data_IF_087590832574
#
_entry.id   IF_087590832574
#
_cell.length_a   1.000
_cell.length_b   1.000
_cell.length_c   1.000
_cell.angle_alpha   90.00
_cell.angle_beta   90.00
_cell.angle_gamma   90.00
#
_symmetry.space_group_name_H-M   'P 1'
#
loop_
_entity.id
_entity.type
_entity.pdbx_description
1 polymer ?
#
# COMPACT_ATOMS: atom_id res chain seq x y z
N UNK A 1 -9.10 -27.46 26.80
CA UNK A 1 -7.39 -27.88 26.50
C UNK A 1 -7.36 -27.66 24.47
N UNK A 2 -8.07 -28.35 23.89
CA UNK A 2 -8.31 -28.31 22.57
C UNK A 2 -8.91 -26.70 21.84
N UNK A 3 -9.73 -26.15 22.77
CA UNK A 3 -9.91 -25.02 22.49
C UNK A 3 -8.81 -23.54 22.16
N UNK A 4 -7.84 -24.06 23.53
CA UNK A 4 -6.75 -23.02 23.51
C UNK A 4 -6.03 -22.76 22.34
N UNK A 5 -5.16 -24.31 22.31
CA UNK A 5 -4.61 -24.65 20.80
C UNK A 5 -4.57 -23.97 19.52
N UNK A 6 -6.09 -23.50 19.37
CA UNK A 6 -6.97 -23.47 17.97
C UNK A 6 -6.47 -21.54 18.54
N UNK A 7 -7.04 -21.14 19.55
CA UNK A 7 -7.02 -19.51 19.73
C UNK A 7 -5.30 -19.11 19.45
N UNK A 8 -4.48 -20.04 20.15
CA UNK A 8 -2.95 -19.50 20.03
C UNK A 8 -3.06 -19.83 18.67
N UNK A 9 -3.05 -20.91 17.66
CA UNK A 9 -2.70 -20.95 16.09
C UNK A 9 -3.31 -19.56 15.06
N UNK A 10 -4.75 -19.55 15.88
CA UNK A 10 -4.95 -17.84 15.07
C UNK A 10 -3.94 -17.06 15.27
N UNK A 11 -4.03 -16.89 17.02
CA UNK A 11 -3.18 -15.62 17.15
C UNK A 11 -1.81 -15.25 16.29
N UNK A 12 -1.01 -16.73 16.08
CA UNK A 12 -0.06 -16.75 15.81
C UNK A 12 0.06 -16.10 14.56
N UNK A 13 -0.38 -16.71 13.77
CA UNK A 13 -1.01 -16.45 12.35
C UNK A 13 -1.00 -15.41 12.22
N UNK A 14 -2.18 -14.24 12.67
CA UNK A 14 -2.78 -12.96 12.70
C UNK A 14 -1.38 -12.26 13.18
N UNK A 15 -0.58 -12.16 13.95
CA UNK A 15 0.86 -11.15 14.52
C UNK A 15 1.55 -11.70 13.17
N UNK A 16 1.58 -12.80 12.87
CA UNK A 16 2.72 -13.59 11.64
C UNK A 16 2.14 -12.46 10.03
N UNK A 17 1.18 -12.58 9.62
CA UNK A 17 0.37 -11.72 8.72
C UNK A 17 0.63 -10.16 8.51
N UNK A 18 0.62 -9.40 10.04
CA UNK A 18 0.64 -8.16 10.24
C UNK A 18 2.40 -8.17 10.40
N UNK A 19 3.00 -8.39 11.17
CA UNK A 19 4.75 -8.78 10.92
C UNK A 19 4.76 -8.83 9.47
N UNK A 20 4.63 -9.56 8.89
CA UNK A 20 4.92 -9.53 7.30
C UNK A 20 4.64 -8.21 6.66
N UNK A 21 3.38 -7.80 6.69
CA UNK A 21 2.65 -6.54 6.22
C UNK A 21 3.72 -5.43 6.25
N UNK A 22 3.74 -5.36 7.61
CA UNK A 22 4.39 -3.97 7.81
C UNK A 22 6.04 -4.13 7.61
N UNK A 23 6.85 -5.58 7.31
CA UNK A 23 8.30 -5.36 7.33
C UNK A 23 8.16 -5.53 5.36
N UNK A 24 7.03 -6.04 4.65
CA UNK A 24 7.09 -5.89 3.35
C UNK A 24 6.79 -3.80 2.84
N UNK A 25 5.98 -3.49 3.72
CA UNK A 25 5.95 -2.33 3.77
C UNK A 25 6.89 -1.68 3.59
N UNK A 26 7.20 -1.24 5.04
CA UNK A 26 8.25 -0.50 5.39
C UNK A 26 9.14 -0.79 4.47
N UNK A 27 9.66 -1.82 3.57
CA UNK A 27 10.80 -1.92 2.60
C UNK A 27 10.64 -1.66 1.27
N UNK A 28 9.59 -1.57 0.41
CA UNK A 28 8.90 -0.59 -0.26
C UNK A 28 8.57 0.36 -0.48
N UNK A 29 8.00 1.39 0.79
CA UNK A 29 8.14 2.51 0.95
C UNK A 29 9.24 3.12 1.04
N UNK A 30 10.66 2.61 1.67
CA UNK A 30 11.63 3.40 1.59
C UNK A 30 12.10 3.19 -0.30
N UNK A 31 12.01 2.04 -0.47
CA UNK A 31 12.50 1.77 -1.62
C UNK A 31 11.53 2.96 -2.98
N UNK A 32 10.86 2.91 -2.70
CA UNK A 32 9.72 3.72 -3.67
C UNK A 32 10.29 5.13 -3.19
N UNK A 33 10.90 5.68 -1.62
CA UNK A 33 11.10 7.31 -1.65
C UNK A 33 12.91 7.18 -2.06
N UNK A 34 12.95 6.23 -2.21
CA UNK A 34 15.06 6.17 -2.79
C UNK A 34 14.99 6.00 -4.05
N UNK A 35 13.87 5.34 -4.37
CA UNK A 35 13.97 5.29 -6.21
C UNK A 35 13.37 7.07 -6.55
N UNK A 36 12.45 7.52 -6.23
CA UNK A 36 11.49 8.86 -6.32
C UNK A 36 12.98 9.96 -5.96
N UNK A 37 13.69 9.78 -5.02
CA UNK A 37 14.68 10.90 -4.56
C UNK A 37 15.86 10.92 -6.12
N UNK A 38 16.28 10.03 -6.19
CA UNK A 38 17.09 9.34 -6.98
C UNK A 38 16.72 9.85 -8.38
N UNK A 39 15.36 9.20 -8.98
CA UNK A 39 14.91 9.96 -10.24
C UNK A 39 14.38 11.41 -10.30
N UNK A 40 14.50 12.21 -9.03
CA UNK A 40 14.04 13.81 -9.11
C UNK A 40 15.27 14.61 -9.37
N UNK A 41 16.15 14.07 -8.83
CA UNK A 41 17.83 14.06 -8.44
C UNK A 41 18.48 14.21 -9.88
N UNK A 42 18.26 13.03 -10.67
CA UNK A 42 18.38 13.38 -12.41
C UNK A 42 18.02 14.45 -12.89
N UNK A 43 16.55 14.50 -12.71
CA UNK A 43 15.75 15.26 -13.62
C UNK A 43 16.33 17.28 -13.22
N UNK A 44 17.25 17.21 -11.78
CA UNK A 44 17.47 18.49 -11.13
C UNK A 44 15.75 19.40 -10.91
N UNK A 45 14.50 18.38 -10.18
CA UNK A 45 13.98 18.61 -9.39
C UNK A 45 13.99 19.28 -7.92
N UNK A 46 14.00 20.47 -7.94
CA UNK A 46 14.03 21.25 -6.57
C UNK A 46 13.94 20.05 -5.20
N UNK A 47 13.82 19.87 -4.27
CA UNK A 47 14.22 19.50 -2.85
C UNK A 47 13.70 17.67 -3.37
N UNK A 48 14.52 17.04 -3.92
CA UNK A 48 14.37 15.55 -3.96
C UNK A 48 14.29 14.92 -3.29
N UNK A 49 15.19 14.96 -1.97
CA UNK A 49 14.91 14.26 -0.73
C UNK A 49 13.48 14.67 0.11
N UNK A 50 13.33 15.67 -0.21
CA UNK A 50 11.82 16.34 0.65
C UNK A 50 11.06 15.48 -0.26
N UNK A 51 10.44 15.25 -1.55
CA UNK A 51 9.43 14.53 -2.29
C UNK A 51 9.39 13.02 -2.16
N UNK A 52 10.91 12.53 -2.02
CA UNK A 52 11.28 11.17 -1.91
C UNK A 52 10.76 10.49 -0.40
N UNK A 53 10.84 11.21 0.75
CA UNK A 53 10.73 11.46 2.36
C UNK A 53 8.91 11.26 2.01
N UNK A 54 8.40 12.39 1.43
CA UNK A 54 6.97 12.25 1.58
C UNK A 54 6.31 11.54 0.84
N UNK A 55 7.01 10.70 -0.51
CA UNK A 55 6.29 9.25 -1.26
C UNK A 55 7.10 7.86 -0.26
N UNK A 56 7.39 8.06 0.38
CA UNK A 56 8.06 7.12 1.81
C UNK A 56 6.64 7.08 2.57
N UNK A 57 6.58 8.12 2.82
CA UNK A 57 5.86 8.45 4.23
C UNK A 57 4.10 7.59 4.04
N UNK A 58 3.98 8.43 2.19
CA UNK A 58 2.29 8.61 1.88
C UNK A 58 2.21 7.20 1.26
N UNK A 59 3.46 5.99 0.85
CA UNK A 59 3.48 4.88 0.37
C UNK A 59 2.78 3.74 1.52
N UNK A 60 2.78 4.23 2.59
CA UNK A 60 2.13 3.35 3.74
C UNK A 60 1.03 3.23 3.41
N UNK A 61 0.20 4.12 2.96
CA UNK A 61 -1.02 4.13 2.42
C UNK A 61 -1.58 3.82 1.15
N UNK A 62 -2.36 2.17 0.82
CA UNK A 62 -2.24 1.41 -0.14
C UNK A 62 -2.93 2.56 -1.32
N UNK A 63 -2.46 2.45 -2.51
CA UNK A 63 -2.83 2.72 -3.44
C UNK A 63 -3.22 4.41 -3.20
N UNK A 64 -3.48 5.26 -2.85
CA UNK A 64 -3.78 6.75 -2.64
C UNK A 64 -3.02 6.99 -2.22
N UNK A 65 -2.01 7.01 -1.12
CA UNK A 65 -0.72 7.72 -0.44
C UNK A 65 -0.11 7.97 -1.94
N UNK A 66 0.36 6.96 -2.47
CA UNK A 66 1.72 7.34 -3.71
C UNK A 66 1.09 8.53 -4.52
N UNK A 67 -0.47 8.25 -4.98
CA UNK A 67 -0.47 9.15 -5.78
C UNK A 67 -0.89 10.44 -5.33
N UNK A 68 -1.24 10.49 -4.08
CA UNK A 68 -1.11 11.64 -3.37
C UNK A 68 0.36 12.56 -3.59
N UNK A 69 0.94 11.67 -2.57
CA UNK A 69 2.80 11.94 -2.97
C UNK A 69 3.00 12.21 -4.23
N UNK A 70 3.09 12.27 -5.02
CA UNK A 70 3.09 12.68 -6.69
C UNK A 70 2.98 13.81 -7.26
N UNK A 71 1.68 14.13 -6.88
CA UNK A 71 0.63 15.73 -7.20
C UNK A 71 1.76 16.53 -7.25
N UNK A 72 2.49 17.10 -5.89
CA UNK A 72 2.90 18.28 -5.92
C UNK A 72 4.49 17.68 -6.39
N UNK A 73 5.16 17.01 -6.26
CA UNK A 73 6.64 17.17 -6.97
C UNK A 73 6.06 16.64 -8.61
N UNK A 74 5.16 16.64 -9.25
CA UNK A 74 4.98 16.95 -10.52
C UNK A 74 4.45 17.33 -10.69
N UNK A 75 3.69 18.19 -10.05
CA UNK A 75 3.44 19.62 -9.95
C UNK A 75 4.75 20.84 -10.61
N UNK A 76 6.04 20.57 -9.27
CA UNK A 76 7.11 21.37 -9.29
C UNK A 76 7.59 21.07 -10.76
N UNK A 77 7.77 19.61 -11.12
CA UNK A 77 8.35 19.13 -12.15
C UNK A 77 8.04 20.07 -13.35
N UNK A 78 6.50 20.20 -13.21
CA UNK A 78 5.88 20.94 -14.74
C UNK A 78 6.23 22.64 -14.55
N UNK A 79 6.52 23.28 -13.35
CA UNK A 79 6.44 24.93 -13.05
C UNK A 79 8.40 24.68 -13.70
N UNK A 80 8.91 23.85 -13.51
CA UNK A 80 10.74 24.42 -13.28
C UNK A 80 11.24 23.31 -14.45
N UNK A 81 11.06 23.08 -15.04
CA UNK A 81 11.18 21.53 -16.24
C UNK A 81 11.01 22.25 -17.21
N UNK A 82 11.75 21.81 -18.65
CA UNK A 82 11.05 21.81 -19.80
C UNK A 82 9.29 20.95 -19.69
N UNK A 83 8.98 20.87 -20.81
CA UNK A 83 7.77 20.14 -21.00
C UNK A 83 7.98 18.61 -21.19
N UNK A 84 9.22 18.17 -22.07
CA UNK A 84 9.82 16.86 -22.62
C UNK A 84 9.85 16.35 -21.01
N UNK A 85 11.15 16.90 -20.20
CA UNK A 85 11.67 16.77 -18.72
C UNK A 85 10.36 16.18 -17.80
N UNK A 86 9.41 16.73 -17.96
CA UNK A 86 8.32 16.72 -17.02
C UNK A 86 7.22 15.69 -17.21
N UNK A 87 7.41 15.78 -18.73
CA UNK A 87 6.73 14.48 -19.35
C UNK A 87 7.27 13.21 -18.64
N UNK A 88 8.79 13.10 -18.86
CA UNK A 88 9.74 12.38 -18.22
C UNK A 88 9.63 11.89 -16.66
N UNK A 89 9.29 12.57 -15.73
CA UNK A 89 8.78 12.88 -14.46
C UNK A 89 7.86 12.09 -14.13
N UNK A 90 6.71 12.39 -15.10
CA UNK A 90 5.24 11.96 -15.00
C UNK A 90 5.01 10.44 -15.20
N UNK A 91 5.75 9.92 -16.34
CA UNK A 91 5.72 8.59 -16.88
C UNK A 91 6.81 7.75 -16.25
N UNK A 92 7.95 8.01 -15.40
CA UNK A 92 8.33 7.29 -14.52
C UNK A 92 8.32 7.10 -12.98
N UNK A 93 7.37 8.39 -12.36
CA UNK A 93 6.38 8.37 -10.85
C UNK A 93 5.25 6.99 -11.36
N UNK A 94 4.57 6.97 -12.57
CA UNK A 94 3.32 5.83 -12.76
C UNK A 94 4.41 4.92 -12.99
N UNK A 95 5.36 4.12 -13.63
CA UNK A 95 6.22 3.24 -13.81
C UNK A 95 6.51 3.03 -12.19
N UNK A 96 6.88 3.92 -10.90
CA UNK A 96 8.09 3.40 -9.94
C UNK A 96 6.41 3.11 -9.17
N UNK A 97 5.48 3.40 -9.24
CA UNK A 97 3.82 2.88 -8.69
C UNK A 97 3.67 1.76 -8.80
N UNK A 98 3.38 1.28 -10.43
CA UNK A 98 2.74 0.69 -10.62
C UNK A 98 4.15 -0.95 -10.60
N UNK A 99 5.43 -0.44 -10.74
CA UNK A 99 6.13 -1.79 -10.20
C UNK A 99 6.08 -2.05 -8.70
N UNK A 100 6.41 -0.70 -8.20
CA UNK A 100 6.35 -1.22 -6.40
C UNK A 100 5.04 -1.44 -5.78
N UNK A 101 3.86 -0.57 -5.77
CA UNK A 101 2.64 -0.88 -5.51
C UNK A 101 1.63 -2.16 -6.35
N UNK A 102 1.89 -2.33 -7.15
CA UNK A 102 1.27 -3.51 -8.04
C UNK A 102 1.84 -4.83 -8.33
N UNK A 103 2.85 -4.81 -8.27
CA UNK A 103 4.22 -5.92 -8.55
C UNK A 103 4.74 -6.06 -7.46
N UNK A 104 6.00 -5.83 -7.10
CA UNK A 104 6.69 -5.76 -6.29
C UNK A 104 5.83 -6.74 -4.65
N UNK A 105 4.68 -5.71 -3.92
CA UNK A 105 4.11 -5.34 -2.90
C UNK A 105 3.65 -6.80 -3.00
N UNK A 106 2.33 -7.20 -4.18
CA UNK A 106 2.04 -8.22 -3.98
C UNK A 106 2.80 -9.45 -3.70
N UNK A 107 4.00 -9.60 -4.80
CA UNK A 107 4.90 -10.78 -4.57
C UNK A 107 5.69 -11.28 -3.40
N UNK A 108 6.44 -10.19 -2.70
CA UNK A 108 6.45 -9.97 -1.62
C UNK A 108 5.75 -10.48 -0.65
N UNK A 109 4.29 -9.81 -0.26
CA UNK A 109 3.05 -10.66 0.81
C UNK A 109 3.02 -12.01 0.40
N UNK A 110 3.85 -12.54 -1.52
CA UNK A 110 3.37 -13.90 -1.31
C UNK A 110 2.06 -14.50 -0.85
N UNK A 111 0.83 -13.99 -1.31
CA UNK A 111 -0.26 -15.07 -1.29
C UNK A 111 -1.08 -13.48 -2.03
N UNK A 112 -1.92 -14.20 -3.32
CA UNK A 112 -3.41 -12.83 -3.51
C UNK A 112 -3.79 -12.82 -2.38
N UNK A 113 -3.82 -12.01 -2.00
CA UNK A 113 -4.75 -11.53 -0.77
C UNK A 113 -6.05 -12.20 -0.83
N UNK A 114 -6.49 -12.15 -2.15
CA UNK A 114 -7.80 -12.74 -2.52
C UNK A 114 -8.77 -11.74 -2.53
N UNK A 115 -8.57 -10.24 -2.23
CA UNK A 115 -9.16 -9.17 -2.56
C UNK A 115 -9.25 -8.34 -3.74
N UNK A 116 -10.23 -7.89 -3.82
CA UNK A 116 -10.71 -7.06 -5.27
C UNK A 116 -10.16 -5.90 -5.36
N UNK A 117 -9.49 -5.01 -5.69
CA UNK A 117 -8.67 -3.77 -6.11
C UNK A 117 -10.06 -3.14 -5.32
N UNK A 118 -11.37 -3.24 -5.02
CA UNK A 118 -12.67 -2.62 -5.08
C UNK A 118 -12.95 -2.47 -3.64
N UNK A 119 -12.72 -3.72 -2.97
CA UNK A 119 -12.98 -3.96 -1.76
C UNK A 119 -11.78 -3.19 -0.95
N UNK A 120 -10.47 -3.21 -1.15
CA UNK A 120 -9.93 -2.55 -0.81
C UNK A 120 -9.89 -1.62 -1.04
N UNK A 121 -10.19 -0.77 -1.39
CA UNK A 121 -11.01 0.91 -1.53
C UNK A 121 -11.91 1.19 -0.72
N UNK A 122 -12.59 0.47 -0.63
CA UNK A 122 -14.12 0.32 0.33
C UNK A 122 -13.38 0.15 1.54
N UNK A 123 -12.57 -0.49 1.56
CA UNK A 123 -11.72 -0.42 3.25
C UNK A 123 -11.22 0.28 3.71
N UNK A 124 -10.89 0.98 2.84
CA UNK A 124 -9.89 2.29 3.00
C UNK A 124 -10.58 3.31 3.46
N UNK A 125 -12.26 3.55 2.41
CA UNK A 125 -13.02 4.36 3.21
C UNK A 125 -13.32 4.35 4.54
N UNK A 126 -14.02 3.02 4.65
CA UNK A 126 -14.05 2.38 5.94
C UNK A 126 -13.41 2.56 6.94
N UNK A 127 -11.97 1.88 6.79
CA UNK A 127 -11.50 2.20 7.92
C UNK A 127 -10.55 3.53 8.42
N UNK A 128 -10.69 4.22 7.28
CA UNK A 128 -10.09 5.45 7.45
C UNK A 128 -11.21 6.92 8.19
N UNK A 129 -12.37 6.51 8.08
CA UNK A 129 -13.13 6.83 8.43
C UNK A 129 -13.40 6.33 9.99
N UNK A 130 -12.93 5.40 10.49
CA UNK A 130 -13.39 4.96 12.07
C UNK A 130 -12.08 5.34 12.90
N UNK A 131 -10.85 4.85 12.07
CA UNK A 131 -9.65 5.11 12.60
C UNK A 131 -9.00 6.45 11.79
N UNK A 132 -8.71 6.63 11.81
CA UNK A 132 -7.99 7.97 10.57
C UNK A 132 -7.26 7.43 9.59
N UNK A 133 -5.73 7.76 10.17
CA UNK A 133 -5.15 7.51 8.99
C UNK A 133 -4.41 5.94 9.45
N UNK A 134 -4.28 6.23 10.63
CA UNK A 134 -3.91 4.83 11.22
C UNK A 134 -4.88 3.60 10.84
N UNK A 135 -6.18 3.66 10.48
CA UNK A 135 -7.48 3.06 10.05
C UNK A 135 -6.59 2.41 8.22
N UNK A 136 -6.44 3.67 7.40
CA UNK A 136 -5.93 3.16 5.95
C UNK A 136 -4.97 2.40 6.04
N UNK A 137 -4.19 2.83 7.01
CA UNK A 137 -3.05 1.80 6.72
C UNK A 137 -2.88 0.29 7.32
N UNK A 138 -4.17 0.42 8.17
CA UNK A 138 -3.99 -0.68 8.47
C UNK A 138 -5.35 -2.17 7.62
N UNK A 139 -6.22 -0.88 6.91
CA UNK A 139 -7.64 -1.34 6.25
C UNK A 139 -7.18 -2.75 5.59
N UNK A 140 -5.98 -3.09 4.93
CA UNK A 140 -5.84 -4.80 4.13
C UNK A 140 -5.61 -5.60 5.14
N UNK A 141 -4.61 -5.70 6.15
CA UNK A 141 -4.24 -6.69 7.08
C UNK A 141 -5.76 -7.23 7.93
N UNK A 142 -6.71 -6.14 8.39
CA UNK A 142 -7.99 -5.59 8.73
C UNK A 142 -9.09 -6.89 7.96
N UNK A 143 -9.39 -5.79 6.68
CA UNK A 143 -10.17 -7.09 6.00
C UNK A 143 -9.79 -8.46 5.88
N UNK A 144 -8.31 -8.23 5.51
CA UNK A 144 -8.17 -10.05 5.26
C UNK A 144 -7.94 -10.96 6.23
N UNK A 145 -8.34 -10.68 7.73
CA UNK A 145 -8.39 -10.74 8.55
C UNK A 145 -9.91 -11.05 8.99
N UNK A 146 -10.89 -10.41 8.30
CA UNK A 146 -12.05 -10.50 8.62
C UNK A 146 -12.30 -11.38 6.78
N UNK A 147 -11.83 -11.15 6.25
CA UNK A 147 -12.14 -12.01 4.91
C UNK A 147 -11.80 -13.74 5.44
N UNK A 148 -10.62 -14.13 5.90
CA UNK A 148 -10.60 -15.55 6.56
C UNK A 148 -11.41 -15.73 7.56
N UNK A 149 -12.16 -14.88 8.76
CA UNK A 149 -13.19 -15.28 9.73
C UNK A 149 -14.77 -15.72 8.97
N UNK A 150 -14.79 -14.74 8.05
CA UNK A 150 -16.29 -15.33 7.17
C UNK A 150 -15.78 -16.52 6.39
N UNK A 151 -14.90 -16.51 5.36
CA UNK A 151 -14.45 -18.00 5.10
C UNK A 151 -14.88 -19.22 5.99
N UNK A 152 -14.49 -19.05 7.02
CA UNK A 152 -14.36 -20.17 8.03
C UNK A 152 -15.47 -20.57 8.53
N UNK A 153 -16.68 -19.76 8.28
CA UNK A 153 -18.15 -20.32 8.46
C UNK A 153 -19.04 -20.24 7.40
N UNK A 154 -19.19 -21.51 7.31
CA UNK A 154 -20.08 -22.02 6.09
C UNK A 154 -21.70 -21.21 6.37
N UNK A 155 -22.04 -20.30 7.30
CA UNK A 155 -23.29 -19.49 7.36
C UNK A 155 -22.77 -17.71 6.52
N UNK A 156 -21.63 -17.21 6.48
CA UNK A 156 -21.25 -16.40 6.32
C UNK A 156 -20.18 -16.86 4.97
N UNK A 157 -19.80 -17.95 4.52
CA UNK A 157 -19.03 -17.71 3.45
C UNK A 157 -19.58 -16.85 2.08
N UNK A 158 -20.85 -16.63 1.99
CA UNK A 158 -21.44 -15.78 0.69
C UNK A 158 -20.36 -14.20 0.52
N UNK A 159 -20.43 -13.88 2.04
CA UNK A 159 -19.53 -12.61 2.37
C UNK A 159 -17.99 -12.51 1.73
N UNK A 160 -17.49 -13.78 2.19
CA UNK A 160 -16.12 -14.41 1.26
C UNK A 160 -16.41 -13.79 -0.20
N UNK A 161 -16.97 -14.86 -0.73
CA UNK A 161 -16.92 -14.71 -2.19
C UNK A 161 -17.45 -13.12 -2.55
N UNK A 162 -18.22 -12.23 -2.21
CA UNK A 162 -18.57 -10.67 -2.13
C UNK A 162 -17.53 -10.00 -2.16
N UNK A 163 -16.12 -10.39 -1.60
CA UNK A 163 -14.57 -9.82 -0.87
C UNK A 163 -14.07 -10.26 -2.05
N UNK A 164 -13.48 -11.46 -2.54
CA UNK A 164 -13.02 -11.77 -3.58
C UNK A 164 -13.35 -11.35 -5.25
#
# INVERSE_FOLDING_TARGET
FRNNAKKLEHFNLFSFNIQKYFVVKTFTSFLTGFIVTIMLTFFNVDYPILWGVIAMLFNFVPVVGSIIASIPAILLALMNLDIFSAIWVIVLYMIINISISNILEPKLMGRELGLSPLVIFFSLIFWGYILGIVGMFLAVPITMTLKIAFDSNTSTHWLGILMS
#
